data_IF_311972454480
#
_entry.id   IF_311972454480
#
_cell.length_a   1.000
_cell.length_b   1.000
_cell.length_c   1.000
_cell.angle_alpha   90.00
_cell.angle_beta   90.00
_cell.angle_gamma   90.00
#
_symmetry.space_group_name_H-M   'P 1'
#
loop_
_entity.id
_entity.type
_entity.pdbx_description
1 polymer ?
#
# COMPACT_ATOMS: atom_id res chain seq x y z
N UNK A 1 -76.51 5.40 -15.84
CA UNK A 1 -75.84 3.89 -16.76
C UNK A 1 -74.35 3.46 -15.23
N UNK A 2 -74.76 1.98 -15.23
CA UNK A 2 -73.77 1.34 -14.64
C UNK A 2 -73.10 0.26 -15.90
N UNK A 3 -71.42 0.51 -15.98
CA UNK A 3 -70.46 -0.55 -15.97
C UNK A 3 -69.04 -0.25 -15.60
N UNK A 4 -68.95 -1.18 -14.52
CA UNK A 4 -67.77 -1.70 -14.40
C UNK A 4 -66.37 -2.78 -15.15
N UNK A 5 -65.33 -2.36 -15.14
CA UNK A 5 -64.66 -2.96 -15.47
C UNK A 5 -63.29 -2.76 -15.18
N UNK A 6 -62.69 -3.48 -14.36
CA UNK A 6 -61.63 -4.21 -14.36
C UNK A 6 -61.52 -5.77 -13.83
N UNK A 7 -60.79 -6.11 -14.53
CA UNK A 7 -59.67 -6.58 -14.21
C UNK A 7 -58.23 -7.06 -15.13
N UNK A 8 -57.39 -7.49 -14.75
CA UNK A 8 -56.17 -8.57 -14.80
C UNK A 8 -54.78 -7.99 -16.07
N UNK A 9 -53.54 -9.19 -15.54
CA UNK A 9 -52.88 -8.22 -15.40
C UNK A 9 -51.45 -9.23 -16.46
N UNK A 10 -49.92 -8.38 -16.88
CA UNK A 10 -49.30 -8.55 -17.64
C UNK A 10 -47.94 -9.18 -16.62
N UNK A 11 -47.99 -10.74 -16.20
CA UNK A 11 -47.20 -11.12 -15.83
C UNK A 11 -45.75 -11.12 -16.83
N UNK A 12 -44.62 -10.16 -15.85
CA UNK A 12 -43.15 -9.83 -16.34
C UNK A 12 -42.86 -11.22 -15.61
N UNK A 13 -42.07 -11.94 -16.53
CA UNK A 13 -41.44 -13.19 -16.15
C UNK A 13 -40.18 -12.68 -15.44
N UNK A 14 -40.14 -12.22 -13.86
CA UNK A 14 -39.02 -12.55 -12.58
C UNK A 14 -38.18 -13.85 -13.57
N UNK A 15 -37.23 -13.66 -13.95
CA UNK A 15 -36.32 -14.37 -14.20
C UNK A 15 -35.35 -14.53 -12.79
N UNK A 16 -36.08 -15.81 -12.25
CA UNK A 16 -35.24 -16.60 -11.12
C UNK A 16 -33.91 -16.49 -11.64
N UNK A 17 -33.07 -15.57 -11.66
CA UNK A 17 -31.48 -16.07 -11.31
C UNK A 17 -31.45 -17.04 -10.58
N UNK A 18 -31.40 -18.38 -10.15
CA UNK A 18 -31.10 -18.91 -9.37
C UNK A 18 -29.48 -18.25 -8.79
N UNK A 19 -29.71 -17.72 -7.33
CA UNK A 19 -28.66 -17.64 -6.44
C UNK A 19 -27.97 -19.03 -6.20
N UNK A 20 -27.49 -19.46 -7.18
CA UNK A 20 -26.74 -20.78 -6.98
C UNK A 20 -25.71 -20.28 -5.15
N UNK A 21 -26.19 -20.76 -4.00
CA UNK A 21 -25.28 -20.49 -3.11
C UNK A 21 -24.29 -21.50 -3.16
N UNK A 22 -23.43 -21.45 -4.68
CA UNK A 22 -21.89 -22.06 -3.67
C UNK A 22 -21.08 -20.42 -3.36
N UNK A 23 -20.78 -20.80 -1.83
CA UNK A 23 -19.86 -19.83 -1.70
C UNK A 23 -18.75 -19.62 -2.36
N UNK A 24 -18.65 -18.54 -3.85
CA UNK A 24 -17.46 -18.10 -3.45
C UNK A 24 -16.48 -17.69 -2.96
N UNK A 25 -15.58 -17.98 -2.99
CA UNK A 25 -14.30 -17.83 -1.87
C UNK A 25 -14.37 -15.74 -2.25
N UNK A 26 -14.11 -15.31 -0.85
CA UNK A 26 -14.45 -14.01 -1.15
C UNK A 26 -12.83 -13.52 -2.01
N UNK A 27 -13.33 -12.59 -3.10
CA UNK A 27 -11.81 -12.15 -3.39
C UNK A 27 -11.10 -11.06 -2.76
N UNK A 28 -9.61 -11.02 -2.38
CA UNK A 28 -9.21 -10.30 -1.82
C UNK A 28 -9.58 -8.43 -2.26
N UNK A 29 -9.51 -7.60 -1.42
CA UNK A 29 -9.97 -6.15 -1.66
C UNK A 29 -8.50 -4.87 -2.39
N UNK A 30 -7.56 -5.47 -2.23
CA UNK A 30 -6.13 -5.64 -2.06
C UNK A 30 -5.98 -5.71 -4.04
N UNK A 31 -6.19 -7.44 -4.10
CA UNK A 31 -5.21 -8.26 -5.42
C UNK A 31 -6.23 -7.98 -6.42
N UNK A 32 -7.65 -8.44 -5.60
CA UNK A 32 -8.55 -8.93 -6.83
C UNK A 32 -8.79 -10.44 -6.55
N UNK A 33 -7.66 -11.12 -6.25
CA UNK A 33 -7.41 -12.52 -6.16
C UNK A 33 -8.14 -13.53 -5.20
N UNK A 34 -8.74 -14.58 -5.24
CA UNK A 34 -9.11 -15.70 -4.57
C UNK A 34 -8.78 -15.38 -3.00
N UNK A 35 -9.14 -15.02 -1.69
CA UNK A 35 -8.53 -14.77 -0.58
C UNK A 35 -7.90 -16.40 -0.27
N UNK A 36 -8.42 -17.50 -0.60
CA UNK A 36 -8.18 -18.59 0.24
C UNK A 36 -7.03 -19.07 -0.86
N UNK A 37 -6.82 -18.89 -1.82
CA UNK A 37 -5.58 -19.66 -2.57
C UNK A 37 -4.21 -19.42 -1.92
N UNK A 38 -3.80 -20.17 -1.69
CA UNK A 38 -1.90 -20.59 -1.32
C UNK A 38 -1.20 -19.59 -2.51
N UNK A 39 -0.68 -18.52 -2.07
CA UNK A 39 0.00 -17.67 -2.80
C UNK A 39 1.48 -18.39 -3.97
N UNK A 40 1.68 -20.01 -2.89
CA UNK A 40 2.90 -20.86 -3.91
C UNK A 40 1.99 -21.86 -5.30
N UNK A 41 0.47 -21.05 -5.54
CA UNK A 41 -0.30 -21.57 -6.03
C UNK A 41 -0.59 -20.62 -7.45
N UNK A 42 -0.29 -19.42 -6.92
CA UNK A 42 -0.28 -18.59 -8.04
C UNK A 42 0.40 -18.58 -9.37
N UNK A 43 -0.37 -18.46 -10.43
CA UNK A 43 0.21 -18.48 -11.71
C UNK A 43 1.10 -17.18 -11.95
N UNK A 44 2.36 -17.01 -12.76
CA UNK A 44 2.82 -16.03 -12.85
C UNK A 44 2.07 -14.64 -13.31
N UNK A 45 0.73 -14.64 -14.18
CA UNK A 45 -0.20 -13.57 -14.54
C UNK A 45 -1.25 -13.18 -12.91
N UNK A 46 -1.38 -14.16 -12.64
CA UNK A 46 -1.74 -13.95 -10.60
C UNK A 46 -0.58 -13.25 -9.68
N UNK A 47 0.87 -13.61 -9.72
CA UNK A 47 1.74 -12.91 -9.30
C UNK A 47 1.80 -11.58 -9.56
N UNK A 48 1.95 -11.10 -10.90
CA UNK A 48 1.45 -9.77 -11.09
C UNK A 48 0.87 -9.03 -10.94
N UNK A 49 -0.68 -9.77 -10.82
CA UNK A 49 -1.89 -9.19 -10.24
C UNK A 49 -1.84 -8.86 -9.17
N UNK A 50 -1.13 -9.96 -8.06
CA UNK A 50 -1.12 -9.38 -6.59
C UNK A 50 0.04 -7.76 -6.27
N UNK A 51 0.99 -8.39 -7.54
CA UNK A 51 1.57 -6.91 -7.10
C UNK A 51 1.11 -5.35 -7.23
N UNK A 52 0.30 -5.88 -8.40
CA UNK A 52 -0.17 -4.23 -9.14
C UNK A 52 -1.24 -4.24 -8.01
N UNK A 53 -1.82 -5.21 -7.49
CA UNK A 53 -2.56 -4.44 -6.20
C UNK A 53 -2.03 -4.22 -5.40
N UNK A 54 -0.91 -4.46 -4.46
CA UNK A 54 -0.36 -4.22 -3.83
C UNK A 54 0.08 -2.56 -4.22
N UNK A 55 0.34 -2.74 -4.74
CA UNK A 55 1.07 -1.73 -5.48
C UNK A 55 -0.12 -0.62 -5.87
N UNK A 56 -1.17 -0.57 -6.33
CA UNK A 56 -2.35 0.23 -6.59
C UNK A 56 -3.00 0.55 -5.40
N UNK A 57 -2.62 -0.41 -3.94
CA UNK A 57 -3.63 -0.32 -2.82
C UNK A 57 -2.49 0.67 -1.76
N UNK A 58 -1.55 0.23 -2.40
CA UNK A 58 -0.16 1.39 -1.71
C UNK A 58 -0.36 2.91 -1.86
N UNK A 59 -0.75 3.06 -2.71
CA UNK A 59 -0.73 4.52 -3.88
C UNK A 59 -2.15 5.11 -3.57
N UNK A 60 -3.74 4.39 -3.14
CA UNK A 60 -4.68 4.44 -2.73
C UNK A 60 -4.61 5.30 -1.30
N UNK A 61 -3.94 4.55 -0.49
CA UNK A 61 -3.84 4.91 0.56
C UNK A 61 -2.38 5.99 1.38
N UNK A 62 -1.68 6.18 0.40
CA UNK A 62 -0.70 7.23 0.77
C UNK A 62 -0.42 7.52 -0.51
N UNK A 63 -0.91 9.00 -0.71
CA UNK A 63 -0.74 9.82 -2.01
C UNK A 63 0.65 10.50 -2.30
N UNK A 64 1.08 10.36 -3.59
CA UNK A 64 2.36 11.30 -3.44
C UNK A 64 2.53 12.35 -2.87
N UNK A 65 1.58 12.85 -2.57
CA UNK A 65 1.64 14.85 -1.42
C UNK A 65 2.16 14.04 0.24
N UNK A 66 1.97 12.79 0.77
CA UNK A 66 1.74 12.46 2.04
C UNK A 66 3.37 11.94 1.48
N UNK A 67 3.97 11.14 0.64
CA UNK A 67 5.07 10.81 0.53
C UNK A 67 5.89 11.71 0.40
N UNK A 68 5.77 12.60 -0.63
CA UNK A 68 6.62 14.18 -0.62
C UNK A 68 6.69 14.37 0.66
N UNK A 69 5.89 14.91 1.56
CA UNK A 69 6.12 15.76 2.47
C UNK A 69 6.39 15.23 3.48
N UNK A 70 6.71 13.77 3.73
CA UNK A 70 7.37 13.02 4.83
C UNK A 70 8.71 12.78 4.50
N UNK A 71 9.01 12.60 3.16
CA UNK A 71 10.54 12.56 3.03
C UNK A 71 11.45 14.09 2.57
N UNK A 72 10.20 15.37 1.97
CA UNK A 72 10.96 16.25 2.66
C UNK A 72 11.12 16.60 4.26
N UNK A 73 9.92 16.34 4.81
CA UNK A 73 10.49 16.54 6.23
C UNK A 73 11.68 15.78 6.87
N UNK A 74 11.85 14.51 6.37
CA UNK A 74 12.90 13.87 6.70
C UNK A 74 14.05 14.47 6.33
N UNK A 75 14.34 15.33 5.31
CA UNK A 75 15.47 15.47 4.90
C UNK A 75 15.88 16.90 5.83
N UNK A 76 14.62 17.86 6.14
CA UNK A 76 14.14 18.85 7.03
C UNK A 76 14.88 18.63 8.27
N UNK A 77 14.40 17.52 8.52
CA UNK A 77 15.31 17.24 10.16
C UNK A 77 16.47 16.95 10.14
N UNK A 78 16.84 16.16 9.09
CA UNK A 78 18.85 15.86 8.45
C UNK A 78 18.89 16.94 8.75
N UNK A 79 19.22 18.01 7.80
CA UNK A 79 19.59 19.48 7.91
C UNK A 79 19.76 20.09 9.11
N UNK A 80 18.64 20.26 9.62
CA UNK A 80 18.25 21.29 10.94
C UNK A 80 18.86 20.51 12.12
N UNK A 81 18.88 19.13 12.47
CA UNK A 81 19.62 18.63 13.19
C UNK A 81 21.17 18.70 13.30
N UNK A 82 21.64 18.79 11.87
CA UNK A 82 23.40 18.38 11.15
C UNK A 82 23.95 19.78 11.53
N UNK A 83 23.29 20.83 11.08
CA UNK A 83 23.75 22.29 10.78
C UNK A 83 23.35 23.11 11.42
N UNK A 84 22.22 22.78 12.23
CA UNK A 84 22.00 24.12 13.00
C UNK A 84 21.12 23.21 14.10
N UNK A 85 20.76 24.09 15.63
CA UNK A 85 20.72 23.74 16.66
C UNK A 85 19.64 22.74 16.92
N UNK A 86 19.11 22.21 15.73
CA UNK A 86 18.00 21.19 15.74
C UNK A 86 16.62 22.24 15.79
N UNK A 87 16.67 23.39 15.07
CA UNK A 87 15.99 24.15 15.10
C UNK A 87 14.55 23.78 14.08
N UNK A 88 13.60 24.15 14.82
CA UNK A 88 11.95 23.46 14.12
C UNK A 88 11.36 24.96 12.99
N UNK A 89 11.78 25.83 13.18
CA UNK A 89 12.09 27.21 11.70
C UNK A 89 13.08 26.07 11.08
N UNK A 90 14.31 26.14 11.21
CA UNK A 90 14.87 25.39 9.60
C UNK A 90 14.72 24.38 9.38
N UNK A 91 14.44 23.05 10.11
CA UNK A 91 13.51 22.84 9.17
C UNK A 91 12.63 22.68 8.34
N UNK A 92 11.35 23.37 8.91
CA UNK A 92 10.08 23.84 8.22
C UNK A 92 10.54 24.23 6.83
N UNK A 93 11.46 25.29 6.70
CA UNK A 93 12.22 26.48 5.71
C UNK A 93 13.22 24.88 4.75
N UNK A 94 13.65 24.29 5.43
CA UNK A 94 14.20 23.10 4.28
C UNK A 94 12.96 21.90 3.70
N UNK A 95 12.41 21.46 4.73
CA UNK A 95 10.72 21.21 4.11
C UNK A 95 10.22 21.95 3.09
N UNK A 96 9.91 23.16 3.16
CA UNK A 96 9.62 23.94 1.86
C UNK A 96 10.41 24.27 0.93
N UNK A 97 11.46 24.78 0.85
CA UNK A 97 12.25 24.37 -0.06
C UNK A 97 12.07 22.97 -1.21
N UNK A 98 12.71 22.37 0.00
CA UNK A 98 12.83 20.56 -0.87
C UNK A 98 11.01 20.47 -1.66
N UNK A 99 9.86 20.52 -1.01
CA UNK A 99 9.28 20.32 -1.78
C UNK A 99 9.00 21.48 -3.15
N UNK A 100 9.64 23.10 -3.12
CA UNK A 100 9.44 23.46 -4.09
C UNK A 100 10.13 23.22 -5.28
N UNK A 101 11.21 22.38 -4.55
CA UNK A 101 11.90 21.43 -5.84
C UNK A 101 11.80 20.25 -6.37
N UNK A 102 10.73 19.51 -5.51
CA UNK A 102 9.76 18.12 -6.38
C UNK A 102 8.91 19.05 -7.29
N UNK A 103 9.70 18.56 -8.75
CA UNK A 103 8.97 18.87 -10.33
C UNK A 103 7.89 17.69 -9.96
N UNK A 104 6.42 18.11 -10.63
CA UNK A 104 5.95 17.30 -10.43
C UNK A 104 5.22 16.20 -11.81
N UNK A 105 6.54 15.47 -12.11
CA UNK A 105 7.61 14.41 -12.59
C UNK A 105 6.61 12.80 -12.21
N UNK A 106 5.75 12.13 -12.31
CA UNK A 106 5.40 11.28 -11.53
C UNK A 106 6.32 10.10 -11.37
N UNK A 107 6.96 9.56 -9.62
CA UNK A 107 7.21 8.58 -9.77
C UNK A 107 7.59 7.38 -10.65
N UNK A 108 8.68 7.34 -11.43
CA UNK A 108 8.62 5.93 -11.96
C UNK A 108 8.93 4.86 -11.30
N UNK A 109 8.07 4.36 -11.01
CA UNK A 109 7.93 2.78 -9.78
C UNK A 109 8.59 2.10 -11.42
N UNK A 110 9.35 1.27 -10.60
CA UNK A 110 9.97 -0.09 -11.97
C UNK A 110 8.87 -1.06 -11.72
N UNK A 111 8.80 -1.59 -13.09
CA UNK A 111 7.32 -2.08 -13.62
C UNK A 111 7.02 -2.87 -12.22
N UNK A 112 5.99 -3.24 -11.55
CA UNK A 112 5.50 -3.67 -10.67
C UNK A 112 5.81 -5.08 -11.13
N UNK A 113 6.07 -5.53 -12.24
CA UNK A 113 6.37 -6.86 -12.98
C UNK A 113 8.35 -7.73 -11.91
N UNK A 114 8.91 -6.44 -12.24
CA UNK A 114 10.27 -7.22 -11.63
C UNK A 114 10.88 -7.06 -10.20
N UNK A 115 9.51 -6.60 -9.05
CA UNK A 115 9.12 -6.51 -8.02
C UNK A 115 9.26 -7.45 -7.71
N UNK A 116 8.25 -8.61 -8.17
CA UNK A 116 7.53 -9.66 -7.97
C UNK A 116 8.28 -10.66 -8.51
N UNK A 117 8.84 -10.61 -9.52
CA UNK A 117 9.93 -11.55 -9.92
C UNK A 117 10.99 -11.90 -8.90
N UNK A 118 11.30 -10.88 -8.01
CA UNK A 118 12.43 -11.30 -6.94
C UNK A 118 12.64 -12.24 -6.01
N UNK A 119 11.08 -12.55 -5.93
CA UNK A 119 10.41 -13.30 -4.76
C UNK A 119 9.75 -14.99 -5.79
N UNK A 120 10.75 -16.20 -4.84
CA UNK A 120 10.25 -16.98 -5.01
C UNK A 120 9.29 -17.66 -4.33
N UNK A 121 8.40 -17.56 -4.55
CA UNK A 121 6.74 -17.71 -4.10
C UNK A 121 6.67 -19.71 -3.99
N UNK A 122 7.09 -20.15 -4.53
CA UNK A 122 7.40 -21.52 -4.82
C UNK A 122 6.93 -22.29 -3.05
N UNK A 123 7.88 -21.61 -2.31
CA UNK A 123 7.75 -22.50 -0.61
C UNK A 123 6.84 -21.66 -0.18
N UNK A 124 6.48 -20.70 -0.45
CA UNK A 124 5.67 -19.47 0.58
C UNK A 124 3.85 -20.31 0.81
N UNK A 125 3.73 -20.59 2.03
CA UNK A 125 2.43 -21.73 1.98
C UNK A 125 1.60 -20.63 2.78
N UNK A 126 1.68 -19.01 2.46
CA UNK A 126 0.39 -18.48 2.87
C UNK A 126 -0.42 -18.05 2.04
N UNK A 127 -1.80 -17.68 2.31
CA UNK A 127 -2.95 -17.45 1.91
C UNK A 127 -2.87 -16.10 0.79
N UNK A 128 -3.41 -15.56 -0.12
CA UNK A 128 -3.58 -14.30 -0.65
C UNK A 128 -4.23 -12.99 0.09
N UNK A 129 -5.24 -13.71 0.79
CA UNK A 129 -5.87 -13.36 2.46
C UNK A 129 -4.68 -12.47 3.66
N UNK A 130 -3.95 -13.81 3.52
CA UNK A 130 -3.25 -13.48 5.05
C UNK A 130 -2.19 -12.26 4.29
N UNK A 131 -1.08 -13.06 3.18
CA UNK A 131 -0.46 -12.16 2.51
C UNK A 131 -1.27 -10.66 2.53
N UNK A 132 -2.13 -10.12 2.04
CA UNK A 132 -3.20 -8.58 1.61
C UNK A 132 -3.20 -8.03 3.24
N UNK A 133 -3.62 -9.05 4.38
CA UNK A 133 -3.39 -8.63 5.87
C UNK A 133 -2.51 -8.26 6.34
N UNK A 134 -0.83 -8.63 5.89
CA UNK A 134 -0.01 -8.46 5.87
C UNK A 134 0.49 -6.93 5.15
N UNK A 135 0.21 -6.28 4.13
CA UNK A 135 0.16 -5.26 3.37
C UNK A 135 -0.81 -4.37 4.03
N UNK A 136 -1.50 -4.87 4.71
CA UNK A 136 -2.97 -3.26 5.12
C UNK A 136 -2.19 -3.39 6.61
N UNK A 137 -1.17 -4.17 7.01
CA UNK A 137 -0.46 -4.12 8.35
C UNK A 137 0.86 -2.98 8.00
N UNK A 138 1.70 -2.63 6.79
CA UNK A 138 2.78 -2.71 6.35
C UNK A 138 2.33 -1.23 6.01
N UNK A 139 1.25 -0.67 5.37
CA UNK A 139 0.57 0.53 4.73
C UNK A 139 0.29 1.48 5.90
N UNK A 140 -0.48 0.79 7.01
CA UNK A 140 -0.93 1.56 7.69
C UNK A 140 0.47 1.91 9.06
N UNK A 141 1.40 1.24 9.11
CA UNK A 141 2.89 1.73 9.99
C UNK A 141 3.76 2.28 9.22
N UNK A 142 3.63 2.17 7.55
CA UNK A 142 3.98 3.36 7.22
C UNK A 142 3.37 4.92 6.51
N UNK A 143 2.01 4.49 7.36
CA UNK A 143 1.24 6.22 7.55
C UNK A 143 2.08 6.62 8.54
N UNK A 144 1.46 5.59 9.41
CA UNK A 144 2.07 6.24 10.76
C UNK A 144 3.58 6.76 11.12
N UNK A 145 4.58 6.59 10.52
CA UNK A 145 5.91 6.68 9.96
C UNK A 145 5.55 8.13 8.80
N UNK A 146 5.20 7.96 8.28
CA UNK A 146 5.27 9.22 7.86
C UNK A 146 4.48 10.26 8.61
N UNK A 147 3.77 10.22 9.51
CA UNK A 147 2.93 11.33 10.00
C UNK A 147 4.50 11.88 11.22
N UNK A 148 4.51 10.89 11.96
CA UNK A 148 5.82 10.86 12.78
C UNK A 148 6.96 12.25 11.84
N UNK A 149 7.06 11.87 10.93
CA UNK A 149 8.17 12.65 9.69
C UNK A 149 7.28 14.27 9.87
N UNK A 150 7.39 14.60 11.47
CA UNK A 150 7.04 16.16 11.24
C UNK A 150 8.03 17.03 11.77
N UNK A 151 8.07 18.24 11.29
CA UNK A 151 9.26 19.26 11.87
C UNK A 151 9.00 19.25 13.53
N UNK A 152 7.59 19.51 13.70
CA UNK A 152 7.68 19.57 15.38
C UNK A 152 7.97 17.96 16.32
N UNK A 153 8.44 16.89 15.74
CA UNK A 153 9.09 16.10 16.36
C UNK A 153 10.31 15.74 16.29
N UNK A 154 11.26 16.69 15.85
CA UNK A 154 12.45 17.02 15.43
C UNK A 154 13.56 16.49 16.56
N UNK A 155 12.90 16.95 18.27
CA UNK A 155 13.84 16.31 18.91
C UNK A 155 13.62 15.24 19.59
N UNK A 156 13.06 14.24 18.79
CA UNK A 156 13.11 12.78 18.98
C UNK A 156 13.79 12.14 18.12
N UNK A 157 14.32 12.72 17.13
CA UNK A 157 15.17 12.22 16.01
C UNK A 157 16.46 12.51 16.16
N UNK A 158 17.10 13.60 17.65
CA UNK A 158 18.20 14.16 17.33
C UNK A 158 18.91 13.36 18.23
N UNK A 159 19.05 12.26 18.78
CA UNK A 159 19.88 11.14 18.87
C UNK A 159 19.88 9.95 18.14
N UNK A 160 18.76 9.81 18.05
CA UNK A 160 18.76 8.49 16.81
C UNK A 160 17.71 8.71 16.00
N UNK A 161 17.92 9.03 14.20
CA UNK A 161 16.87 8.78 13.66
C UNK A 161 16.09 7.69 13.41
N UNK A 162 15.10 7.85 13.01
CA UNK A 162 13.54 6.21 13.72
C UNK A 162 13.98 5.99 12.13
N UNK A 163 15.12 4.52 12.12
CA UNK A 163 15.50 4.05 11.36
C UNK A 163 15.25 1.98 12.15
N UNK A 164 14.17 2.17 13.29
CA UNK A 164 13.86 1.34 13.67
C UNK A 164 12.88 0.29 12.61
N UNK A 165 13.27 -0.91 12.70
CA UNK A 165 12.68 -1.73 11.76
C UNK A 165 10.84 -1.48 12.18
N UNK A 166 10.32 -1.30 11.00
CA UNK A 166 8.93 -0.99 11.52
C UNK A 166 8.36 -2.45 11.74
N UNK A 167 7.55 -2.33 13.29
CA UNK A 167 7.05 -3.06 14.23
C UNK A 167 5.77 -4.32 13.30
N UNK A 168 6.13 -4.68 12.97
CA UNK A 168 4.99 -5.22 11.96
C UNK A 168 4.41 -6.47 12.74
N UNK A 169 2.70 -6.33 12.57
CA UNK A 169 1.61 -7.20 13.34
C UNK A 169 2.04 -8.42 13.19
N UNK A 170 1.17 -9.08 13.81
CA UNK A 170 0.80 -10.81 13.67
C UNK A 170 0.51 -11.31 12.44
N UNK A 171 0.02 -10.74 11.32
CA UNK A 171 0.08 -10.76 9.91
C UNK A 171 1.10 -10.98 8.94
N UNK A 172 1.99 -10.37 9.07
CA UNK A 172 3.12 -9.96 8.67
C UNK A 172 4.24 -11.05 9.59
N UNK A 173 4.01 -10.77 10.64
CA UNK A 173 4.99 -12.10 11.30
C UNK A 173 4.71 -13.74 10.72
N UNK A 174 3.21 -13.44 10.54
CA UNK A 174 2.78 -15.05 9.95
C UNK A 174 4.05 -15.47 8.18
N UNK A 175 3.24 -14.04 7.63
CA UNK A 175 4.19 -14.41 6.23
C UNK A 175 5.42 -14.39 6.14
N UNK A 176 5.97 -13.77 7.25
CA UNK A 176 7.82 -13.82 6.79
C UNK A 176 8.00 -15.17 7.09
N UNK A 177 7.38 -15.58 8.51
CA UNK A 177 7.57 -17.53 8.89
C UNK A 177 7.17 -18.19 7.65
N UNK A 178 6.07 -18.25 6.61
CA UNK A 178 5.36 -18.96 6.01
C UNK A 178 6.12 -18.66 4.39
N UNK A 179 6.80 -17.56 3.97
CA UNK A 179 7.07 -17.15 2.79
C UNK A 179 8.41 -16.74 3.32
N UNK A 180 9.29 -17.55 2.81
CA UNK A 180 11.52 -17.91 3.04
C UNK A 180 11.59 -16.21 2.22
N UNK A 181 12.75 -15.71 2.40
CA UNK A 181 12.64 -14.38 1.97
C UNK A 181 12.05 -13.26 1.42
N UNK A 182 10.75 -12.97 1.85
CA UNK A 182 9.73 -12.34 1.55
C UNK A 182 9.70 -11.33 2.70
N UNK A 183 10.32 -9.48 2.43
CA UNK A 183 10.44 -8.52 3.29
C UNK A 183 8.81 -7.99 2.99
N UNK A 184 8.41 -7.40 4.02
CA UNK A 184 6.98 -6.96 3.76
C UNK A 184 6.98 -5.19 3.39
N UNK A 185 8.67 -4.67 3.51
CA UNK A 185 8.86 -3.13 2.92
C UNK A 185 9.38 -3.57 1.71
N UNK A 186 10.04 -4.80 1.55
CA UNK A 186 10.22 -4.47 -0.42
C UNK A 186 9.54 -4.68 -1.14
N UNK A 187 8.30 -4.62 -1.01
CA UNK A 187 6.89 -4.83 -1.88
C UNK A 187 6.47 -2.96 -2.45
N UNK A 188 6.92 -1.97 -1.25
CA UNK A 188 6.37 -0.42 -1.45
C UNK A 188 7.79 -0.10 -1.38
N UNK A 189 9.08 -0.11 -1.68
CA UNK A 189 10.47 0.49 -2.44
C UNK A 189 11.01 0.26 -3.53
N UNK A 190 10.26 -0.30 -4.20
CA UNK A 190 10.69 -0.29 -5.54
C UNK A 190 10.59 0.97 -6.66
N UNK A 191 10.26 2.22 -5.69
CA UNK A 191 9.78 3.34 -6.18
C UNK A 191 11.30 3.65 -6.59
N UNK A 192 11.69 3.78 -8.38
CA UNK A 192 12.90 4.16 -8.58
C UNK A 192 13.12 5.74 -8.23
N UNK A 193 14.43 6.28 -7.53
CA UNK A 193 14.51 7.90 -7.43
C UNK A 193 14.32 8.37 -8.11
N UNK A 194 13.49 9.65 -8.38
CA UNK A 194 13.17 10.78 -8.90
C UNK A 194 14.76 11.02 -9.61
N UNK A 195 14.98 10.98 -10.90
CA UNK A 195 16.49 10.89 -11.73
C UNK A 195 16.73 12.99 -11.28
N UNK A 196 17.70 12.95 -10.53
CA UNK A 196 18.25 14.19 -10.28
C UNK A 196 18.31 14.80 -11.69
N UNK A 197 17.52 16.23 -11.54
CA UNK A 197 18.40 16.77 -12.72
C UNK A 197 19.81 17.15 -12.79
N UNK A 198 20.75 17.29 -13.38
CA UNK A 198 22.00 17.73 -13.59
C UNK A 198 22.37 19.61 -13.26
#
# INVERSE_FOLDING_TARGET
MITKSSPLPLLALLGLFACKEGGAAADSAISGLPENKNVSELTMAEQEQLCEGALAYTRREITDAEANRALCSLQGIVLSSTLHDGSVEDCIAARDECLASIKEEPVQIEEASEACRKYDWSDCTTTVGELDACMEEVVTELKTFYEDLDCGNIGQFKDEMPMKEPEVGEACSRVQNECPGFVPGDLLTQAKPPERAP
#
